data_IF_820368416406
#
_entry.id   IF_820368416406
#
_cell.length_a   1.000
_cell.length_b   1.000
_cell.length_c   1.000
_cell.angle_alpha   90.00
_cell.angle_beta   90.00
_cell.angle_gamma   90.00
#
_symmetry.space_group_name_H-M   'P 1'
#
loop_
_entity.id
_entity.type
_entity.pdbx_description
1 polymer ?
#
# COMPACT_ATOMS: atom_id res chain seq x y z
N UNK A 1 -4.70 -14.10 -16.51
CA UNK A 1 -4.76 -12.64 -17.33
C UNK A 1 -3.96 -12.30 -18.38
N UNK A 2 -4.69 -12.28 -19.93
CA UNK A 2 -3.60 -11.80 -20.66
C UNK A 2 -3.53 -10.06 -20.46
N UNK A 3 -2.00 -9.82 -20.16
CA UNK A 3 -0.84 -8.60 -20.41
C UNK A 3 -1.12 -8.35 -22.03
N UNK A 4 -1.76 -7.34 -22.01
CA UNK A 4 -1.90 -6.90 -23.94
C UNK A 4 -0.88 -5.92 -24.04
N UNK A 5 -0.27 -5.13 -23.09
CA UNK A 5 0.74 -4.34 -23.00
C UNK A 5 1.08 -4.04 -21.67
N UNK A 6 2.56 -3.62 -21.76
CA UNK A 6 3.13 -2.67 -20.81
C UNK A 6 3.91 -1.57 -20.89
N UNK A 7 3.82 -0.77 -20.10
CA UNK A 7 4.53 0.88 -20.32
C UNK A 7 5.50 1.11 -18.93
N UNK A 8 6.42 1.85 -18.95
CA UNK A 8 7.29 2.17 -18.02
C UNK A 8 6.98 3.39 -17.92
N UNK A 9 6.52 3.49 -16.78
CA UNK A 9 5.74 5.00 -15.87
C UNK A 9 6.93 5.30 -15.09
N UNK A 10 7.36 6.62 -15.00
CA UNK A 10 8.30 7.74 -14.16
C UNK A 10 7.24 7.17 -12.50
N UNK A 11 8.42 7.52 -11.85
CA UNK A 11 8.09 7.49 -9.96
C UNK A 11 7.13 8.40 -9.73
N UNK A 12 7.26 9.95 -10.25
CA UNK A 12 6.11 10.79 -10.08
C UNK A 12 4.37 10.97 -10.65
N UNK A 13 4.34 9.97 -11.90
CA UNK A 13 3.52 9.38 -12.52
C UNK A 13 2.75 8.30 -11.32
N UNK A 14 3.73 7.37 -11.25
CA UNK A 14 3.23 6.12 -9.81
C UNK A 14 2.47 6.61 -8.91
N UNK A 15 3.53 7.80 -7.97
CA UNK A 15 2.89 8.58 -6.91
C UNK A 15 1.47 8.92 -6.69
N UNK A 16 1.42 9.45 -8.53
CA UNK A 16 0.21 9.64 -8.26
C UNK A 16 -1.10 9.05 -8.30
N UNK A 17 -1.04 7.96 -9.51
CA UNK A 17 -1.69 7.02 -9.59
C UNK A 17 -2.31 5.50 -8.03
N UNK A 18 -0.88 5.83 -7.49
CA UNK A 18 -0.78 5.09 -5.93
C UNK A 18 -2.02 6.09 -5.27
N UNK A 19 -1.73 7.69 -4.82
CA UNK A 19 -2.20 8.00 -4.47
C UNK A 19 -3.84 8.17 -4.19
N UNK A 20 -4.68 8.11 -5.88
CA UNK A 20 -5.62 8.04 -5.96
C UNK A 20 -6.16 6.83 -6.39
N UNK A 21 -5.90 5.85 -5.86
CA UNK A 21 -6.18 4.59 -6.02
C UNK A 21 -6.24 4.14 -4.14
N UNK A 22 -5.68 4.22 -3.75
CA UNK A 22 -5.55 4.65 -1.93
C UNK A 22 -6.84 5.47 -1.61
N UNK A 23 -7.20 6.96 -2.02
CA UNK A 23 -8.32 7.36 -1.56
C UNK A 23 -9.83 6.68 -2.02
N UNK A 24 -9.31 6.19 -3.30
CA UNK A 24 -10.84 5.49 -3.45
C UNK A 24 -11.03 4.05 -3.09
N UNK A 25 -9.89 3.82 -2.33
CA UNK A 25 -10.09 2.40 -1.65
C UNK A 25 -10.81 2.17 -0.25
N UNK A 26 -9.97 3.66 0.21
CA UNK A 26 -10.90 4.14 1.93
C UNK A 26 -12.15 4.64 1.59
N UNK A 27 -12.33 4.92 0.88
CA UNK A 27 -13.85 5.54 0.33
C UNK A 27 -14.71 4.43 -0.24
N UNK A 28 -14.07 3.07 -0.18
CA UNK A 28 -14.83 2.14 -0.30
C UNK A 28 -16.05 1.65 0.52
N UNK A 29 -17.29 1.56 -0.35
CA UNK A 29 -18.40 1.02 0.93
C UNK A 29 -18.80 -0.22 0.85
N UNK A 30 -17.86 -0.84 -0.04
CA UNK A 30 -18.46 -2.42 -0.08
C UNK A 30 -17.19 -3.03 0.60
N UNK A 31 -17.52 -3.61 1.60
CA UNK A 31 -16.78 -4.19 2.84
C UNK A 31 -15.93 -5.62 2.20
N UNK A 32 -16.79 -6.34 0.63
CA UNK A 32 -15.70 -7.08 0.51
C UNK A 32 -14.56 -6.66 -0.48
N UNK A 33 -14.60 -5.18 -1.00
CA UNK A 33 -13.41 -4.55 -1.58
C UNK A 33 -12.57 -3.38 -0.56
N UNK A 34 -13.22 -3.17 0.44
CA UNK A 34 -11.99 -2.51 1.32
C UNK A 34 -10.81 -2.99 2.00
N UNK A 35 -9.75 -2.07 1.33
CA UNK A 35 -8.43 -2.45 1.51
C UNK A 35 -8.35 -2.97 3.13
N UNK A 36 -8.06 -4.34 3.45
CA UNK A 36 -7.12 -4.41 5.10
C UNK A 36 -5.74 -3.37 5.42
N UNK A 37 -5.92 -3.13 6.26
CA UNK A 37 -4.81 -2.62 7.33
C UNK A 37 -3.25 -2.70 6.47
N UNK A 38 -3.04 -3.87 6.56
CA UNK A 38 -1.88 -4.88 6.07
C UNK A 38 -1.53 -3.99 4.40
N UNK A 39 -2.71 -4.19 3.95
CA UNK A 39 -2.26 -3.20 2.32
C UNK A 39 -2.13 -2.08 2.56
N UNK A 40 -2.86 -1.25 3.05
CA UNK A 40 -3.12 -0.06 3.20
C UNK A 40 -1.63 0.49 4.03
N UNK A 41 -1.30 -0.29 4.64
CA UNK A 41 0.24 0.28 5.41
C UNK A 41 1.63 0.08 4.62
N UNK A 42 1.34 -0.83 3.37
CA UNK A 42 2.42 -1.48 2.92
C UNK A 42 2.46 0.10 1.71
N UNK A 43 1.11 0.12 0.74
CA UNK A 43 0.83 0.98 -0.33
C UNK A 43 1.55 2.78 0.39
N UNK A 44 1.39 2.85 1.89
CA UNK A 44 1.89 3.82 2.51
C UNK A 44 3.67 4.23 2.40
N UNK A 45 4.18 2.85 2.61
CA UNK A 45 5.55 3.10 2.50
C UNK A 45 5.94 2.79 1.14
N UNK A 46 5.10 2.52 -0.01
CA UNK A 46 5.80 2.31 -1.51
C UNK A 46 5.64 4.18 -1.60
N UNK A 47 4.13 4.55 -1.28
CA UNK A 47 4.03 6.19 -1.87
C UNK A 47 4.96 7.07 -0.88
N UNK A 48 5.80 6.71 0.22
CA UNK A 48 6.65 7.21 1.27
C UNK A 48 7.89 7.08 -0.09
N UNK A 49 8.16 6.29 -0.03
CA UNK A 49 9.06 5.83 -1.22
C UNK A 49 8.95 6.85 -2.65
N UNK A 50 8.55 6.76 -3.07
CA UNK A 50 8.02 7.35 -4.27
C UNK A 50 8.72 8.84 -4.00
N UNK A 51 7.86 9.20 -2.76
CA UNK A 51 7.81 10.76 -2.95
C UNK A 51 9.05 11.00 -2.29
N UNK A 52 10.22 10.32 -2.09
CA UNK A 52 11.46 10.36 -1.83
C UNK A 52 11.37 10.47 -0.13
N UNK A 53 10.57 10.24 0.78
CA UNK A 53 10.36 10.57 1.83
C UNK A 53 11.28 8.69 2.58
N UNK A 54 12.07 9.46 3.56
CA UNK A 54 12.37 7.80 4.34
C UNK A 54 11.03 7.44 4.64
N UNK A 55 11.29 6.13 4.41
CA UNK A 55 10.24 5.30 4.60
C UNK A 55 9.97 4.39 5.86
N UNK A 56 8.87 4.96 6.41
CA UNK A 56 8.57 4.74 7.56
C UNK A 56 8.32 3.02 7.99
N UNK A 57 10.16 2.66 7.99
CA UNK A 57 9.63 0.87 8.64
C UNK A 57 9.47 1.19 10.06
N UNK A 58 7.65 0.67 10.15
CA UNK A 58 7.54 0.05 11.55
C UNK A 58 8.01 -1.05 11.45
N UNK A 59 9.10 -1.49 11.84
CA UNK A 59 9.37 -3.28 12.32
C UNK A 59 8.29 -3.94 13.20
N UNK A 60 7.33 -4.28 11.70
CA UNK A 60 6.10 -5.24 12.70
C UNK A 60 6.61 -5.94 13.91
N UNK A 61 6.04 -5.27 14.98
CA UNK A 61 6.60 -5.59 16.47
C UNK A 61 5.41 -6.83 16.28
N UNK A 62 5.78 -7.74 15.77
CA UNK A 62 5.30 -9.25 15.79
C UNK A 62 5.09 -9.51 17.29
N UNK A 63 3.97 -9.33 18.09
CA UNK A 63 3.35 -9.75 19.13
C UNK A 63 3.98 -11.13 19.51
N UNK A 64 4.97 -11.77 19.88
CA UNK A 64 4.73 -13.06 19.59
C UNK A 64 4.76 -13.02 21.58
N UNK A 65 2.95 -12.44 21.55
CA UNK A 65 2.43 -12.99 23.04
C UNK A 65 1.31 -13.95 22.57
N UNK A 66 2.16 -15.29 22.35
CA UNK A 66 1.54 -16.55 22.59
C UNK A 66 2.57 -17.77 22.89
N UNK A 67 2.55 -17.46 23.83
CA UNK A 67 3.73 -18.33 25.04
C UNK A 67 3.75 -18.43 26.59
N UNK A 68 2.83 -18.11 27.02
CA UNK A 68 2.78 -18.47 28.44
C UNK A 68 1.69 -19.54 28.65
N UNK A 69 2.08 -20.73 28.16
CA UNK A 69 1.21 -21.87 28.71
C UNK A 69 2.24 -22.92 28.86
#
# INVERSE_FOLDING_TARGET
>A
MEVLKTTAISEKKAAKLLKKFVESKESEENADLVMNEEVKFQLAQVLAHLEGKKPQIQLQQDEYQFGQY
#
